data_IF_956517401246
#
_entry.id   IF_956517401246
#
_cell.length_a   1.000
_cell.length_b   1.000
_cell.length_c   1.000
_cell.angle_alpha   90.00
_cell.angle_beta   90.00
_cell.angle_gamma   90.00
#
_symmetry.space_group_name_H-M   'P 1'
#
loop_
_entity.id
_entity.type
_entity.pdbx_description
1 polymer ?
#
# COMPACT_ATOMS: atom_id res chain seq x y z
N UNK A 1 -4.84 -12.91 14.62
CA UNK A 1 -3.40 -13.18 13.64
C UNK A 1 -2.42 -11.43 14.47
N UNK A 2 -1.44 -12.20 14.56
CA UNK A 2 -0.68 -10.70 14.60
C UNK A 2 -0.05 -9.80 13.90
N UNK A 3 -1.24 -8.30 13.16
CA UNK A 3 -0.24 -7.61 12.19
C UNK A 3 0.64 -7.14 12.80
N UNK A 4 1.61 -6.45 11.15
CA UNK A 4 3.06 -5.90 11.67
C UNK A 4 3.05 -5.02 10.51
N UNK A 5 3.25 -3.60 10.52
CA UNK A 5 3.48 -3.18 9.51
C UNK A 5 4.64 -3.39 8.17
N UNK A 6 4.39 -2.91 7.16
CA UNK A 6 5.14 -3.32 6.08
C UNK A 6 6.08 -1.79 6.01
N UNK A 7 7.17 -1.63 5.62
CA UNK A 7 8.36 -0.53 5.83
C UNK A 7 7.86 0.11 4.42
N UNK A 8 6.73 0.81 4.19
CA UNK A 8 5.81 1.47 3.83
C UNK A 8 6.79 2.98 4.14
N UNK A 9 7.44 3.70 3.14
CA UNK A 9 8.26 4.58 3.51
C UNK A 9 7.39 5.77 2.77
N UNK A 10 6.13 6.76 3.03
CA UNK A 10 5.41 7.84 2.34
C UNK A 10 6.34 8.79 1.56
N UNK A 11 7.80 9.26 2.13
CA UNK A 11 8.54 10.28 1.64
C UNK A 11 9.47 9.62 0.73
N UNK A 12 9.20 8.51 -0.25
CA UNK A 12 9.53 7.67 -1.32
C UNK A 12 8.66 7.61 -2.41
N UNK A 13 8.07 8.44 -1.99
CA UNK A 13 6.60 8.27 -3.40
C UNK A 13 6.10 6.97 -3.75
N UNK A 14 5.24 7.18 -4.30
CA UNK A 14 5.22 6.11 -5.17
C UNK A 14 5.17 6.08 -6.99
N UNK A 15 5.21 4.86 -7.71
CA UNK A 15 5.42 3.41 -6.79
C UNK A 15 6.17 3.39 -5.88
N UNK A 16 5.87 2.24 -5.16
CA UNK A 16 7.46 2.09 -4.45
C UNK A 16 7.56 0.29 -4.05
N UNK A 17 8.48 -0.32 -3.95
CA UNK A 17 8.77 -1.77 -4.05
C UNK A 17 9.78 -2.07 -3.00
N UNK A 18 9.66 -3.40 -2.28
CA UNK A 18 10.16 -3.63 -1.56
C UNK A 18 10.24 -4.89 -0.81
N UNK A 19 11.41 -5.64 -0.09
CA UNK A 19 11.19 -6.90 0.27
C UNK A 19 11.35 -7.21 1.92
N UNK A 20 10.49 -8.10 1.78
CA UNK A 20 10.28 -8.40 3.54
C UNK A 20 10.31 -10.05 3.69
N UNK A 21 11.28 -10.36 4.89
CA UNK A 21 11.27 -12.18 5.24
C UNK A 21 9.59 -12.11 6.32
N UNK A 22 8.99 -12.70 6.26
CA UNK A 22 7.49 -12.93 6.80
C UNK A 22 7.49 -14.50 7.33
N UNK A 23 8.04 -15.10 8.33
CA UNK A 23 8.12 -16.70 9.04
C UNK A 23 9.02 -17.03 7.99
N UNK A 24 9.91 -16.48 7.60
CA UNK A 24 11.00 -17.39 6.94
C UNK A 24 11.18 -17.37 5.54
N UNK A 25 10.05 -16.84 4.77
CA UNK A 25 9.44 -17.05 3.49
C UNK A 25 9.46 -14.95 2.99
N UNK A 26 10.39 -15.34 2.04
CA UNK A 26 10.33 -14.17 1.39
C UNK A 26 9.96 -13.97 0.19
N UNK A 27 9.45 -12.60 0.39
CA UNK A 27 8.07 -11.88 -0.47
C UNK A 27 8.67 -10.40 -0.66
N UNK A 28 8.59 -10.40 -2.42
CA UNK A 28 8.35 -8.66 -2.95
C UNK A 28 6.96 -8.03 -2.54
N UNK A 29 6.77 -6.67 -2.08
CA UNK A 29 6.00 -6.04 -2.60
C UNK A 29 5.96 -4.98 -3.23
N UNK A 30 5.23 -4.20 -4.38
CA UNK A 30 4.58 -3.62 -4.80
C UNK A 30 3.56 -2.87 -4.70
N UNK A 31 3.90 -1.51 -4.41
CA UNK A 31 2.50 -0.70 -3.92
C UNK A 31 2.48 0.10 -5.04
N UNK A 32 1.56 0.90 -5.52
CA UNK A 32 1.18 1.91 -6.28
C UNK A 32 -0.10 2.67 -6.18
N UNK A 33 -0.01 4.24 -6.49
CA UNK A 33 -0.94 4.37 -6.26
C UNK A 33 -2.10 4.78 -7.67
N UNK A 34 -3.07 5.31 -7.71
CA UNK A 34 -3.82 5.08 -9.02
C UNK A 34 -4.91 5.91 -8.56
N UNK A 35 -4.85 7.34 -8.64
CA UNK A 35 -5.80 8.84 -8.27
C UNK A 35 -5.97 9.56 -9.70
N UNK A 36 -7.18 10.07 -9.53
CA UNK A 36 -7.48 11.08 -11.25
C UNK A 36 -7.85 12.13 -10.42
N UNK A 37 -6.74 13.18 -10.29
CA UNK A 37 -6.69 14.61 -9.33
C UNK A 37 -5.96 15.11 -10.18
N UNK A 38 -6.23 16.72 -9.99
CA UNK A 38 -6.27 17.49 -11.00
C UNK A 38 -4.74 17.95 -11.22
N UNK A 39 -3.76 18.07 -11.70
CA UNK A 39 -2.34 18.76 -12.33
C UNK A 39 -2.06 19.86 -11.64
N UNK A 40 -3.37 21.04 -11.37
CA UNK A 40 -3.04 22.26 -10.41
C UNK A 40 -3.38 22.10 -9.14
N UNK A 41 -3.00 21.09 -8.54
CA UNK A 41 -3.15 20.70 -6.87
C UNK A 41 -2.08 20.81 -6.34
N UNK A 42 -1.59 21.27 -5.20
CA UNK A 42 -0.61 21.85 -4.82
C UNK A 42 0.03 20.16 -4.32
N UNK A 43 1.51 20.07 -4.24
CA UNK A 43 2.12 19.19 -4.08
C UNK A 43 1.65 18.56 -2.59
N UNK A 44 1.28 19.59 -1.51
CA UNK A 44 0.89 19.00 -0.16
C UNK A 44 -0.66 18.75 0.01
N UNK A 45 -1.20 19.04 -1.18
CA UNK A 45 -2.70 18.21 -1.21
C UNK A 45 -2.76 17.35 -1.25
N UNK A 46 -3.38 16.86 -0.17
CA UNK A 46 -3.85 15.24 0.56
C UNK A 46 -5.03 14.61 0.26
N UNK A 47 -5.16 13.62 -0.41
CA UNK A 47 -6.56 12.88 -0.66
C UNK A 47 -6.38 11.38 0.62
N UNK A 48 -7.41 11.33 1.01
CA UNK A 48 -7.84 9.89 2.01
C UNK A 48 -8.53 9.45 0.76
N UNK A 49 -8.02 7.94 1.01
CA UNK A 49 -8.33 6.80 -0.12
C UNK A 49 -9.54 6.56 0.86
N UNK A 50 -10.29 6.03 2.30
CA UNK A 50 -11.16 5.88 3.15
C UNK A 50 -12.13 6.49 2.43
N UNK A 51 -12.05 7.90 2.33
CA UNK A 51 -13.23 8.80 2.03
C UNK A 51 -14.26 7.97 0.73
N UNK A 52 -15.74 8.03 1.11
CA UNK A 52 -16.86 7.45 -0.31
C UNK A 52 -16.41 8.42 -1.21
N UNK A 53 -15.79 9.19 -1.63
CA UNK A 53 -15.65 9.98 -2.97
C UNK A 53 -14.22 10.05 -3.18
N UNK A 54 -12.94 9.16 -2.48
CA UNK A 54 -11.51 9.14 -2.78
C UNK A 54 -11.61 9.28 -4.43
N UNK A 55 -10.55 10.26 -5.09
CA UNK A 55 -10.73 10.28 -6.11
C UNK A 55 -9.85 8.76 -6.83
N UNK A 56 -9.67 8.02 -6.23
CA UNK A 56 -8.97 6.58 -6.35
C UNK A 56 -8.27 5.70 -5.12
N UNK A 57 -7.94 4.95 -5.91
CA UNK A 57 -7.31 3.57 -4.87
C UNK A 57 -5.56 3.18 -4.86
N UNK A 58 -5.16 3.11 -3.61
CA UNK A 58 -3.92 1.87 -3.62
C UNK A 58 -4.40 0.64 -4.63
N UNK A 59 -3.12 -0.31 -4.99
CA UNK A 59 -3.06 -1.38 -5.61
C UNK A 59 -1.88 -2.10 -4.68
N UNK A 60 -1.85 -2.92 -4.40
CA UNK A 60 -0.49 -3.99 -3.60
C UNK A 60 -0.54 -5.33 -5.00
N UNK A 61 0.47 -5.48 -4.97
CA UNK A 61 1.57 -6.43 -5.67
C UNK A 61 2.12 -7.74 -4.64
N UNK A 62 2.09 -9.08 -4.56
CA UNK A 62 2.89 -9.68 -3.21
C UNK A 62 3.12 -11.10 -4.20
N UNK A 63 4.46 -11.06 -3.98
CA UNK A 63 5.02 -11.94 -4.68
C UNK A 63 6.24 -12.85 -3.56
N UNK A 64 5.65 -14.05 -3.91
CA UNK A 64 7.05 -14.87 -2.93
C UNK A 64 7.93 -15.54 -3.87
N UNK A 65 9.22 -15.23 -3.46
CA UNK A 65 10.43 -16.12 -4.21
C UNK A 65 10.02 -17.73 -4.43
N UNK A 66 10.11 -18.16 -5.57
CA UNK A 66 9.67 -19.11 -6.07
C UNK A 66 8.05 -19.86 -6.63
N UNK A 67 7.46 -18.99 -6.26
CA UNK A 67 6.07 -19.25 -6.07
C UNK A 67 5.33 -17.99 -7.00
N UNK A 68 6.53 -16.86 -7.64
CA UNK A 68 5.54 -15.96 -8.23
C UNK A 68 4.36 -14.92 -7.45
N UNK A 69 3.09 -14.19 -8.14
CA UNK A 69 2.50 -13.59 -8.18
C UNK A 69 1.56 -14.09 -7.48
N UNK A 70 1.53 -13.45 -5.99
CA UNK A 70 0.49 -14.42 -5.35
C UNK A 70 -0.82 -13.48 -4.91
N UNK A 71 -0.59 -12.12 -4.99
CA UNK A 71 -1.88 -10.99 -5.09
C UNK A 71 -1.63 -10.05 -6.03
N UNK A 72 -2.72 -9.61 -6.83
CA UNK A 72 -2.21 -8.04 -7.07
C UNK A 72 -3.55 -7.40 -7.34
N UNK A 73 -4.00 -6.98 -6.18
CA UNK A 73 -5.44 -6.15 -5.98
C UNK A 73 -5.86 -4.71 -5.50
N UNK A 74 -6.36 -4.08 -5.66
CA UNK A 74 -6.76 -2.64 -5.20
C UNK A 74 -7.18 -3.03 -3.48
N UNK A 75 -6.65 -2.35 -2.68
CA UNK A 75 -7.12 -2.27 -1.62
C UNK A 75 -7.52 -1.18 -1.00
N UNK A 76 -9.09 -1.33 -0.56
CA UNK A 76 -9.82 -0.21 0.52
C UNK A 76 -9.05 -0.52 1.84
N UNK A 77 -8.92 0.83 2.23
CA UNK A 77 -8.76 1.33 3.86
C UNK A 77 -10.11 1.01 4.64
N UNK A 78 -9.93 -0.17 5.05
CA UNK A 78 -11.16 -0.84 5.88
C UNK A 78 -10.19 -1.42 6.99
N UNK A 79 -10.28 -1.75 8.25
CA UNK A 79 -9.61 -2.90 9.02
C UNK A 79 -9.93 -3.94 9.41
N UNK A 80 -11.45 -4.11 8.76
CA UNK A 80 -11.83 -5.57 8.41
C UNK A 80 -11.90 -6.37 7.58
N UNK A 81 -11.24 -5.72 6.55
CA UNK A 81 -11.05 -6.20 4.99
C UNK A 81 -9.95 -6.92 5.22
N UNK A 82 -9.49 -8.09 5.14
CA UNK A 82 -8.64 -8.54 5.20
C UNK A 82 -8.64 -9.73 3.67
N UNK A 83 -7.25 -9.26 2.96
CA UNK A 83 -6.93 -10.26 1.19
C UNK A 83 -5.63 -11.07 1.66
N UNK A 84 -6.24 -12.59 1.80
CA UNK A 84 -5.45 -13.35 1.31
C UNK A 84 -4.15 -13.56 0.29
N UNK A 85 -3.00 -13.36 0.24
CA UNK A 85 -1.71 -13.69 -0.82
C UNK A 85 -1.32 -14.83 -0.37
N UNK A 86 -0.99 -15.98 -0.74
CA UNK A 86 -1.18 -17.11 0.01
C UNK A 86 -1.01 -17.90 1.01
N UNK A 87 -0.04 -17.69 1.82
CA UNK A 87 0.14 -17.59 3.02
C UNK A 87 0.37 -16.35 4.23
N UNK A 88 -0.11 -14.89 3.46
CA UNK A 88 -0.18 -14.09 4.49
C UNK A 88 -1.96 -13.67 3.99
N UNK A 89 -2.33 -12.70 5.53
CA UNK A 89 -2.95 -12.20 5.44
C UNK A 89 -2.74 -10.54 5.39
N UNK A 90 -2.70 -9.75 4.60
CA UNK A 90 -2.71 -8.31 3.92
C UNK A 90 -3.85 -7.23 4.54
N UNK A 91 -4.14 -6.36 5.06
CA UNK A 91 -4.94 -5.13 5.20
C UNK A 91 -4.34 -3.96 5.21
N UNK A 92 -4.97 -2.97 4.91
CA UNK A 92 -4.61 -1.74 4.49
C UNK A 92 -5.31 -0.86 5.92
N UNK A 93 -4.79 -0.36 6.84
CA UNK A 93 -5.33 0.24 7.69
C UNK A 93 -5.60 1.91 8.17
N UNK A 94 -4.57 2.37 7.30
CA UNK A 94 -4.70 3.67 6.58
C UNK A 94 -3.94 4.16 5.12
N UNK A 95 -4.45 5.20 4.64
CA UNK A 95 -4.17 5.65 3.17
C UNK A 95 -4.54 6.86 2.63
N UNK A 96 -3.64 7.70 3.04
CA UNK A 96 -3.57 9.51 2.89
C UNK A 96 -2.58 9.50 1.73
N UNK A 97 -2.89 10.16 0.90
CA UNK A 97 -1.43 10.44 -0.09
C UNK A 97 -1.58 11.63 -0.85
N UNK A 98 -0.49 12.47 -0.45
CA UNK A 98 -0.05 13.86 -1.18
C UNK A 98 -0.01 13.66 -2.49
N UNK A 99 -0.15 14.61 -2.81
CA UNK A 99 0.05 14.83 -4.57
C UNK A 99 1.07 14.87 -4.92
N UNK A 100 2.05 15.50 -4.08
CA UNK A 100 3.41 15.26 -4.68
C UNK A 100 4.10 14.64 -4.72
N UNK A 101 3.47 12.85 -3.84
CA UNK A 101 4.10 11.94 -3.20
C UNK A 101 3.52 10.91 -4.63
N UNK A 102 2.61 11.34 -5.55
CA UNK A 102 2.08 10.33 -6.58
C UNK A 102 3.31 9.80 -8.09
N UNK A 103 3.91 10.72 -7.53
CA UNK A 103 5.23 9.99 -8.79
C UNK A 103 6.54 10.60 -8.43
N UNK A 104 6.90 11.19 -7.05
CA UNK A 104 7.86 12.24 -6.05
C UNK A 104 8.35 11.82 -5.16
N UNK A 105 9.87 11.79 -4.58
CA UNK A 105 10.45 12.06 -3.23
C UNK A 105 9.94 13.17 -2.74
N UNK A 106 10.28 12.88 -1.43
CA UNK A 106 9.87 14.53 0.10
C UNK A 106 8.70 14.27 0.65
N UNK A 107 8.49 14.94 1.35
CA UNK A 107 8.02 14.94 2.96
C UNK A 107 6.33 15.79 3.01
N UNK A 108 5.30 15.14 2.04
CA UNK A 108 4.40 16.02 1.51
C UNK A 108 3.12 15.43 2.68
N UNK A 109 3.26 14.85 3.68
CA UNK A 109 2.33 14.34 4.60
C UNK A 109 1.64 13.08 3.87
N UNK A 110 1.84 12.34 3.21
CA UNK A 110 1.45 11.47 2.87
C UNK A 110 1.36 10.44 4.21
N UNK A 111 0.38 9.39 4.59
CA UNK A 111 0.43 8.18 5.40
C UNK A 111 -0.69 7.07 4.97
N UNK A 112 0.51 6.16 4.63
CA UNK A 112 -0.23 4.82 4.10
C UNK A 112 0.35 3.57 5.23
N UNK A 113 -0.57 2.71 5.65
CA UNK A 113 0.06 1.75 6.55
C UNK A 113 -0.48 0.73 5.92
N UNK A 114 -0.02 -0.26 5.46
CA UNK A 114 -0.17 -1.63 4.76
C UNK A 114 0.14 -2.97 6.18
N UNK A 115 -0.29 -3.71 6.77
CA UNK A 115 -0.05 -4.35 7.82
C UNK A 115 -0.35 -5.64 7.06
N UNK A 116 0.12 -6.80 7.60
CA UNK A 116 0.56 -8.43 6.77
C UNK A 116 1.10 -9.11 8.36
N UNK A 117 0.14 -10.51 8.34
CA UNK A 117 -0.14 -11.67 9.24
C UNK A 117 0.47 -12.48 8.62
N UNK A 118 0.94 -13.69 9.16
CA UNK A 118 0.68 -15.38 8.66
C UNK A 118 -0.50 -15.69 8.67
N UNK A 119 -1.45 -16.21 7.32
CA UNK A 119 -2.22 -16.61 7.38
C UNK A 119 -1.93 -18.31 7.47
N UNK A 120 -3.04 -19.32 8.61
CA UNK A 120 -3.09 -20.43 8.73
C UNK A 120 -3.73 -21.13 8.02
#
# INVERSE_FOLDING_TARGET
MDFTPLPVLPDLGLPQAFACDIAGVAYEFGLYANLTVPETDPAEKRYDLAAPDAPGFLVLRVVQQGAGVLLLRKLAPEPGLVHRAGALAVRLTAATVARGNLNGLGSFGSRITVEVAPWA
#
